data_IF_180368718147
#
_entry.id   IF_180368718147
#
_cell.length_a   1.000
_cell.length_b   1.000
_cell.length_c   1.000
_cell.angle_alpha   90.00
_cell.angle_beta   90.00
_cell.angle_gamma   90.00
#
_symmetry.space_group_name_H-M   'P 1'
#
loop_
_entity.id
_entity.type
_entity.pdbx_description
1 polymer ?
#
# COMPACT_ATOMS: atom_id res chain seq x y z
N UNK A 1 13.26 -30.47 12.39
CA UNK A 1 11.36 -29.69 11.83
C UNK A 1 11.66 -28.32 11.35
N UNK A 2 10.53 -28.44 10.05
CA UNK A 2 10.86 -26.67 9.23
C UNK A 2 10.94 -25.17 10.29
N UNK A 3 11.49 -24.24 9.90
CA UNK A 3 11.11 -23.24 10.52
C UNK A 3 12.56 -22.65 9.29
N UNK A 4 11.66 -22.55 8.18
CA UNK A 4 12.36 -21.67 7.11
C UNK A 4 11.98 -20.22 7.74
N UNK A 5 12.10 -18.99 8.30
CA UNK A 5 11.99 -17.91 8.58
C UNK A 5 12.71 -17.50 7.94
N UNK A 6 12.37 -17.31 5.87
CA UNK A 6 13.06 -16.64 5.17
C UNK A 6 13.37 -15.54 5.60
N UNK A 7 14.60 -14.42 5.58
CA UNK A 7 14.43 -13.10 5.66
C UNK A 7 13.63 -12.22 5.49
N UNK A 8 13.42 -11.42 6.83
CA UNK A 8 11.85 -10.36 6.61
C UNK A 8 11.88 -10.14 5.57
N UNK A 9 10.55 -10.63 4.32
CA UNK A 9 10.81 -9.95 3.25
C UNK A 9 10.66 -8.25 3.33
N UNK A 10 11.66 -8.28 2.06
CA UNK A 10 11.75 -6.75 2.66
C UNK A 10 10.29 -6.64 1.99
N UNK A 11 10.05 -5.57 2.65
CA UNK A 11 8.50 -4.56 2.70
C UNK A 11 8.37 -4.05 1.63
N UNK A 12 7.91 -3.78 0.67
CA UNK A 12 7.86 -3.09 -0.73
C UNK A 12 8.29 -1.67 -0.14
N UNK A 13 7.06 -1.24 1.11
CA UNK A 13 7.30 -0.07 1.83
C UNK A 13 7.45 0.20 2.61
N UNK A 14 8.13 1.59 3.52
CA UNK A 14 8.09 2.01 4.89
C UNK A 14 6.77 2.84 5.45
N UNK A 15 6.72 2.87 6.91
CA UNK A 15 6.49 3.49 7.51
C UNK A 15 7.07 4.96 7.17
N UNK A 16 6.04 5.84 6.75
CA UNK A 16 6.59 7.72 7.18
C UNK A 16 7.09 7.45 5.57
N UNK A 17 7.44 6.38 4.63
CA UNK A 17 7.72 6.92 3.68
C UNK A 17 6.74 7.58 2.37
N UNK A 18 7.04 8.24 1.64
CA UNK A 18 6.27 8.89 -0.11
C UNK A 18 6.62 7.85 -0.91
N UNK A 19 5.48 7.41 -1.51
CA UNK A 19 5.46 6.66 -2.46
C UNK A 19 4.28 7.08 -4.05
N UNK A 20 4.90 7.12 -4.90
CA UNK A 20 3.55 6.81 -6.00
C UNK A 20 3.17 5.69 -6.38
N UNK A 21 1.55 5.66 -5.93
CA UNK A 21 0.95 5.11 -5.88
C UNK A 21 -0.54 5.39 -7.38
N UNK A 22 0.25 4.32 -7.56
CA UNK A 22 -1.45 4.02 -9.09
C UNK A 22 -2.71 3.48 -8.44
N UNK A 23 -3.66 4.22 -8.38
CA UNK A 23 -5.05 3.75 -8.51
C UNK A 23 -5.61 3.02 -9.71
N UNK A 24 -5.85 1.86 -9.09
CA UNK A 24 -6.49 1.01 -9.92
C UNK A 24 -7.65 0.45 -9.76
N UNK A 25 -8.33 0.09 -8.61
CA UNK A 25 -9.67 0.24 -8.21
C UNK A 25 -9.77 0.91 -6.81
N UNK A 26 -11.35 0.86 -6.73
CA UNK A 26 -12.10 1.78 -5.66
C UNK A 26 -12.53 0.64 -4.95
N UNK A 27 -12.64 1.00 -3.32
CA UNK A 27 -13.08 -0.18 -2.52
C UNK A 27 -14.74 0.22 -2.29
N UNK A 28 -15.25 -0.78 -1.73
CA UNK A 28 -17.31 -0.09 -1.22
C UNK A 28 -17.14 1.26 -0.76
N UNK A 29 -16.29 1.58 0.24
CA UNK A 29 -15.94 2.36 0.87
C UNK A 29 -15.86 3.90 0.13
N UNK A 30 -15.44 4.22 -1.22
CA UNK A 30 -14.60 5.06 -1.76
C UNK A 30 -13.25 4.75 -1.16
N UNK A 31 -12.44 4.11 -0.75
CA UNK A 31 -11.14 4.37 -0.55
C UNK A 31 -10.86 3.73 -1.75
N UNK A 32 -9.77 4.45 -2.60
CA UNK A 32 -8.54 3.75 -3.45
C UNK A 32 -7.68 3.05 -3.10
N UNK A 33 -7.39 1.63 -4.71
CA UNK A 33 -6.89 0.78 -3.88
C UNK A 33 -5.88 0.96 -4.89
N UNK A 34 -4.53 0.54 -4.14
CA UNK A 34 -3.29 0.72 -5.77
C UNK A 34 -2.58 -0.59 -4.98
N UNK A 35 -1.43 -0.58 -5.63
CA UNK A 35 -0.74 -1.62 -5.53
C UNK A 35 0.30 -1.81 -5.91
N UNK A 36 1.80 -1.70 -5.11
CA UNK A 36 3.02 -1.82 -4.85
C UNK A 36 3.82 -3.17 -4.78
N UNK A 37 4.53 -3.46 -5.92
CA UNK A 37 5.25 -5.41 -5.69
C UNK A 37 4.56 -6.46 -5.06
N UNK A 38 2.93 -6.12 -5.24
CA UNK A 38 1.57 -7.14 -5.15
C UNK A 38 1.21 -6.45 -3.33
N UNK A 39 1.65 -5.33 -2.67
CA UNK A 39 1.46 -5.26 -1.70
C UNK A 39 0.17 -4.19 -1.94
N UNK A 40 -1.08 -4.51 -1.32
CA UNK A 40 -2.12 -3.64 -1.54
C UNK A 40 -1.80 -2.21 -0.50
N UNK A 41 -2.36 -1.43 -1.39
CA UNK A 41 -1.98 0.26 -0.61
C UNK A 41 -3.58 0.87 -0.89
N UNK A 42 -4.07 0.68 0.81
CA UNK A 42 -5.74 1.69 0.48
C UNK A 42 -5.15 3.18 1.00
N UNK A 43 -5.92 3.95 0.27
CA UNK A 43 -5.76 5.56 0.12
C UNK A 43 -6.98 5.75 0.09
N UNK A 44 -7.44 6.28 1.47
CA UNK A 44 -8.52 7.43 0.95
C UNK A 44 -8.60 8.27 0.43
N UNK A 45 -10.01 8.75 -0.33
CA UNK A 45 -10.35 9.86 -1.09
C UNK A 45 -9.05 9.68 -2.59
N UNK A 46 -8.88 8.51 -2.70
CA UNK A 46 -8.06 8.55 -4.24
C UNK A 46 -9.14 8.12 -5.62
N UNK A 47 -8.84 8.06 -6.46
CA UNK A 47 -9.49 7.90 -7.46
C UNK A 47 -9.05 6.41 -8.45
N UNK A 48 -9.59 5.78 -9.34
CA UNK A 48 -8.84 4.73 -10.15
C UNK A 48 -8.40 5.48 -11.33
N UNK A 49 -7.08 5.34 -11.83
CA UNK A 49 -6.75 5.73 -12.92
C UNK A 49 -5.98 6.51 -12.79
N UNK A 50 -5.85 7.64 -11.20
CA UNK A 50 -4.78 8.77 -11.47
C UNK A 50 -3.21 7.92 -10.33
N UNK A 51 -2.61 8.85 -10.30
CA UNK A 51 -1.42 8.36 -9.81
C UNK A 51 -0.79 9.23 -8.92
N UNK A 52 -1.28 8.68 -7.64
CA UNK A 52 -1.38 9.79 -6.45
C UNK A 52 0.13 9.47 -5.57
N UNK A 53 0.73 10.68 -4.83
CA UNK A 53 1.57 10.50 -4.13
C UNK A 53 0.83 10.09 -2.80
N UNK A 54 1.18 8.97 -2.17
CA UNK A 54 0.57 8.33 -0.99
C UNK A 54 1.91 8.27 0.44
N UNK A 55 1.66 9.28 1.47
CA UNK A 55 2.39 8.73 2.59
C UNK A 55 2.09 7.60 3.28
N UNK A 56 2.88 6.30 3.19
CA UNK A 56 2.55 5.50 4.33
C UNK A 56 2.53 5.49 5.79
N UNK A 57 1.34 6.03 6.36
CA UNK A 57 1.34 5.67 7.83
C UNK A 57 1.22 5.03 8.65
N UNK A 58 1.22 3.35 8.10
CA UNK A 58 0.88 2.39 8.77
C UNK A 58 1.14 1.10 7.85
N UNK A 59 2.16 0.19 7.99
CA UNK A 59 2.31 -1.19 7.10
C UNK A 59 1.86 -2.95 8.09
N UNK A 60 0.70 -3.24 7.61
CA UNK A 60 0.67 -4.25 8.16
C UNK A 60 1.55 -5.63 7.30
N UNK A 61 0.74 -6.87 7.47
CA UNK A 61 1.34 -8.43 6.90
C UNK A 61 1.48 -7.91 5.78
N UNK A 62 0.08 -7.72 4.71
CA UNK A 62 -0.48 -8.06 3.72
C UNK A 62 -0.91 -7.05 2.73
N UNK A 63 -1.18 -5.25 3.48
CA UNK A 63 -1.73 -4.22 2.76
C UNK A 63 -1.12 -3.05 4.05
N UNK A 64 -0.91 -2.40 3.02
CA UNK A 64 -0.48 -0.80 4.38
C UNK A 64 -1.94 0.45 3.94
N UNK A 65 -1.75 0.80 4.83
CA UNK A 65 -2.42 2.53 4.97
C UNK A 65 -1.82 3.53 4.90
N UNK A 66 -2.09 4.46 3.98
CA UNK A 66 -1.36 5.84 3.21
C UNK A 66 -3.05 6.76 3.68
N UNK A 67 -2.33 8.22 3.28
CA UNK A 67 -2.81 8.91 2.76
C UNK A 67 -2.29 9.96 1.76
N UNK A 68 -3.07 10.00 0.65
CA UNK A 68 -2.54 11.10 -0.61
C UNK A 68 -2.34 12.29 0.31
N UNK A 69 -0.91 12.79 -0.63
CA UNK A 69 -0.60 14.26 -0.09
C UNK A 69 -1.36 14.87 -0.69
#
# INVERSE_FOLDING_TARGET
MRDEHGPPGKRPVAEGGVYDVTITDIGERGDGIGKIEGLVIIVPDATPGETVRVRITRVERKVAFGRRL
#
